data_IF_169657813224
#
_entry.id   IF_169657813224
#
_cell.length_a   1.000
_cell.length_b   1.000
_cell.length_c   1.000
_cell.angle_alpha   90.00
_cell.angle_beta   90.00
_cell.angle_gamma   90.00
#
_symmetry.space_group_name_H-M   'P 1'
#
loop_
_entity.id
_entity.type
_entity.pdbx_description
1 polymer ?
#
# COMPACT_ATOMS: atom_id res chain seq x y z
N UNK A 1 -4.38 36.54 13.69
CA UNK A 1 -3.27 36.11 13.41
C UNK A 1 -3.21 34.45 14.31
N UNK A 2 -3.33 33.64 13.80
CA UNK A 2 -2.48 32.54 12.52
C UNK A 2 -1.66 32.85 12.75
N UNK A 3 -0.59 31.71 12.68
CA UNK A 3 -0.93 30.01 13.20
C UNK A 3 -0.37 29.32 13.91
N UNK A 4 -0.55 28.50 14.86
CA UNK A 4 -0.10 27.56 15.70
C UNK A 4 -0.20 25.92 15.73
N UNK A 5 -1.41 26.17 14.97
CA UNK A 5 -2.04 24.45 14.50
C UNK A 5 -2.16 23.21 14.02
N UNK A 6 -0.98 23.30 13.29
CA UNK A 6 -1.12 22.21 11.96
C UNK A 6 -0.33 21.11 11.96
N UNK A 7 0.57 21.23 13.20
CA UNK A 7 2.33 19.73 12.97
C UNK A 7 1.25 18.38 13.51
N UNK A 8 0.76 19.04 14.97
CA UNK A 8 0.28 17.40 16.01
C UNK A 8 -0.49 16.64 15.03
N UNK A 9 -1.43 16.99 14.03
CA UNK A 9 -2.86 16.16 13.69
C UNK A 9 -2.24 14.91 12.66
N UNK A 10 -1.44 14.71 12.18
CA UNK A 10 -1.02 13.64 11.20
C UNK A 10 -0.23 12.61 11.40
N UNK A 11 0.14 12.51 12.86
CA UNK A 11 0.55 10.99 13.19
C UNK A 11 -0.55 10.25 13.59
N UNK A 12 -1.69 10.77 13.77
CA UNK A 12 -3.01 9.89 14.20
C UNK A 12 -3.80 9.86 13.13
N UNK A 13 -3.96 10.27 12.28
CA UNK A 13 -4.89 9.91 11.11
C UNK A 13 -4.24 8.78 10.49
N UNK A 14 -2.95 8.42 9.83
CA UNK A 14 -2.11 7.35 9.92
C UNK A 14 -2.83 6.11 10.77
N UNK A 15 -2.37 6.25 11.79
CA UNK A 15 -2.33 5.56 12.67
C UNK A 15 -3.78 5.06 12.74
N UNK A 16 -4.94 5.72 12.69
CA UNK A 16 -6.04 5.51 13.06
C UNK A 16 -6.90 5.11 11.92
N UNK A 17 -6.33 5.42 10.64
CA UNK A 17 -6.90 4.47 9.90
C UNK A 17 -6.86 3.23 9.44
N UNK A 18 -4.80 2.77 9.65
CA UNK A 18 -4.58 1.42 9.59
C UNK A 18 -5.25 0.80 10.40
N UNK A 19 -5.73 1.12 11.90
CA UNK A 19 -6.50 0.51 13.09
C UNK A 19 -7.84 0.07 12.42
N UNK A 20 -8.57 0.94 11.62
CA UNK A 20 -9.83 0.46 10.87
C UNK A 20 -9.86 -0.26 10.06
N UNK A 21 -8.39 -0.93 9.21
CA UNK A 21 -7.94 -1.48 8.16
C UNK A 21 -7.52 -2.70 8.98
N UNK A 22 -7.13 -2.66 9.94
CA UNK A 22 -6.55 -3.60 11.05
C UNK A 22 -7.82 -4.77 11.30
N UNK A 23 -8.80 -4.07 11.38
CA UNK A 23 -10.53 -5.04 11.62
C UNK A 23 -11.11 -5.31 10.50
N UNK A 24 -10.05 -5.41 9.49
CA UNK A 24 -10.26 -6.25 8.04
C UNK A 24 -9.58 -7.16 7.95
N UNK A 25 -7.97 -7.10 8.41
CA UNK A 25 -6.66 -7.88 7.58
C UNK A 25 -6.72 -7.73 9.29
N UNK A 26 -6.14 -9.08 9.94
CA UNK A 26 -5.32 -9.63 10.88
C UNK A 26 -3.78 -9.54 10.81
N UNK A 27 -3.18 -8.85 11.27
CA UNK A 27 -1.85 -8.71 11.33
C UNK A 27 -1.21 -7.73 10.02
N UNK A 28 -0.18 -6.81 10.78
CA UNK A 28 0.17 -5.68 10.28
C UNK A 28 0.29 -5.34 8.53
N UNK A 29 -0.56 -5.31 7.92
CA UNK A 29 -0.78 -5.30 6.74
C UNK A 29 0.36 -4.25 5.65
N UNK A 30 1.33 -5.61 5.22
CA UNK A 30 2.41 -5.50 4.48
C UNK A 30 3.52 -5.94 5.20
N UNK A 31 3.34 -6.04 6.10
CA UNK A 31 4.60 -7.38 7.02
C UNK A 31 4.79 -8.66 6.46
N UNK A 32 4.18 -9.34 5.13
CA UNK A 32 3.93 -10.77 5.01
C UNK A 32 4.17 -10.46 3.15
N UNK A 33 5.10 -10.43 2.90
CA UNK A 33 5.28 -9.99 1.64
C UNK A 33 5.41 -11.45 0.90
N UNK A 34 4.75 -12.93 1.10
CA UNK A 34 4.61 -14.10 0.71
C UNK A 34 3.32 -13.69 0.34
N UNK A 35 2.52 -13.51 1.37
CA UNK A 35 0.52 -12.70 1.50
C UNK A 35 0.57 -11.90 0.32
N UNK A 36 1.50 -10.14 0.01
CA UNK A 36 1.54 -9.62 -0.79
C UNK A 36 1.86 -9.95 -2.42
N UNK A 37 1.98 -10.86 -2.49
CA UNK A 37 2.85 -11.55 -3.78
C UNK A 37 1.57 -12.48 -4.45
N UNK A 38 1.01 -13.44 -3.16
CA UNK A 38 -0.04 -13.93 -3.51
C UNK A 38 -1.22 -13.13 -4.14
N UNK A 39 -1.64 -11.98 -3.75
CA UNK A 39 -2.48 -11.31 -4.01
C UNK A 39 -2.07 -10.27 -5.29
N UNK A 40 -0.68 -9.69 -5.82
CA UNK A 40 -0.40 -9.72 -6.79
C UNK A 40 -0.80 -10.26 -7.80
N UNK A 41 -0.37 -11.52 -7.40
CA UNK A 41 -0.39 -12.89 -8.62
C UNK A 41 -1.64 -13.32 -9.04
N UNK A 42 -3.09 -13.33 -8.27
CA UNK A 42 -4.34 -13.43 -8.09
C UNK A 42 -4.82 -11.85 -9.04
N UNK A 43 -4.14 -10.74 -8.86
CA UNK A 43 -5.04 -10.05 -10.24
C UNK A 43 -4.20 -9.62 -11.34
N UNK A 44 -2.78 -9.91 -11.45
CA UNK A 44 -1.86 -8.99 -12.51
C UNK A 44 -1.64 -10.96 -13.10
N UNK A 45 -1.71 -11.41 -12.64
CA UNK A 45 -0.56 -13.14 -13.53
C UNK A 45 -2.17 -14.13 -13.75
N UNK A 46 -2.93 -14.46 -12.76
CA UNK A 46 -3.48 -15.55 -12.78
C UNK A 46 -5.34 -14.25 -13.48
N UNK A 47 -5.21 -13.17 -13.03
CA UNK A 47 -6.54 -12.75 -13.87
C UNK A 47 -8.12 -12.79 -12.33
N UNK A 48 -8.96 -12.04 -11.99
CA UNK A 48 -9.72 -12.19 -11.10
C UNK A 48 -10.52 -14.09 -11.09
N UNK A 49 -10.50 -14.45 -10.89
CA UNK A 49 -11.44 -15.56 -10.25
C UNK A 49 -12.63 -15.21 -9.99
N UNK A 50 -14.03 -15.51 -10.83
CA UNK A 50 -15.11 -15.28 -10.04
C UNK A 50 -15.42 -16.03 -8.88
N UNK A 51 -14.81 -17.35 -8.50
CA UNK A 51 -15.33 -17.92 -7.10
C UNK A 51 -14.47 -16.76 -6.18
N UNK A 52 -13.37 -16.32 -6.07
CA UNK A 52 -12.94 -15.58 -5.23
C UNK A 52 -12.72 -14.30 -5.33
N UNK A 53 -13.85 -13.07 -5.36
CA UNK A 53 -13.87 -11.95 -5.21
C UNK A 53 -12.31 -10.84 -4.62
N UNK A 54 -12.24 -9.99 -5.44
CA UNK A 54 -11.20 -9.07 -4.96
C UNK A 54 -11.30 -8.32 -4.22
N UNK A 55 -10.90 -8.74 -3.09
CA UNK A 55 -11.09 -7.86 -1.64
C UNK A 55 -10.70 -6.57 -1.72
N UNK A 56 -10.70 -5.60 -0.75
CA UNK A 56 -10.03 -4.31 -0.55
C UNK A 56 -8.82 -4.71 -0.23
N UNK A 57 -8.39 -5.36 0.65
CA UNK A 57 -6.83 -6.17 0.92
C UNK A 57 -6.12 -6.32 0.30
N UNK A 58 -6.76 -7.48 -0.79
CA UNK A 58 -5.65 -7.97 -1.75
C UNK A 58 -5.70 -6.93 -3.01
N UNK A 59 -6.34 -5.81 -3.62
CA UNK A 59 -5.84 -4.54 -4.42
C UNK A 59 -4.93 -3.34 -3.63
N UNK A 60 -5.02 -3.26 -2.32
CA UNK A 60 -4.09 -2.86 -1.51
C UNK A 60 -2.71 -3.32 -1.31
N UNK A 61 -3.21 -4.97 -1.76
CA UNK A 61 -1.26 -5.31 -1.16
C UNK A 61 -1.07 -5.78 -2.46
N UNK A 62 -2.05 -6.28 -3.07
CA UNK A 62 -0.74 -6.19 -4.96
C UNK A 62 -0.66 -4.71 -5.19
N UNK A 63 -1.08 -3.68 -5.04
CA UNK A 63 -0.76 -2.32 -5.46
C UNK A 63 0.88 -2.03 -4.70
N UNK A 64 0.99 -2.58 -3.59
CA UNK A 64 1.67 -2.28 -2.26
C UNK A 64 3.03 -3.01 -3.12
N UNK A 65 2.82 -4.02 -3.25
CA UNK A 65 3.79 -5.06 -3.87
C UNK A 65 4.81 -4.79 -5.04
N UNK A 66 3.49 -4.52 -6.22
CA UNK A 66 4.09 -4.45 -7.64
C UNK A 66 4.43 -2.54 -7.22
N UNK A 67 4.67 -1.67 -6.41
CA UNK A 67 5.13 -0.36 -6.17
C UNK A 67 6.88 -0.69 -6.02
N UNK A 68 6.93 -1.67 -4.82
CA UNK A 68 8.38 -2.02 -4.57
C UNK A 68 8.77 -2.84 -5.48
N UNK A 69 8.20 -3.54 -5.82
CA UNK A 69 9.41 -4.43 -6.95
C UNK A 69 9.44 -3.65 -8.27
N UNK A 70 8.47 -2.32 -8.78
CA UNK A 70 8.73 -1.77 -9.69
C UNK A 70 9.72 -0.39 -9.00
N UNK A 71 9.77 -0.36 -8.39
CA UNK A 71 11.21 0.24 -7.63
C UNK A 71 12.26 -0.73 -7.68
N UNK A 72 11.98 -1.62 -7.24
CA UNK A 72 13.28 -2.76 -7.56
C UNK A 72 13.91 -2.71 -8.57
N UNK A 73 13.17 -2.93 -9.95
CA UNK A 73 13.64 -3.38 -11.17
C UNK A 73 14.54 -1.90 -11.47
N UNK A 74 14.35 -1.09 -11.12
CA UNK A 74 14.61 -0.02 -11.78
C UNK A 74 16.30 0.76 -10.70
N UNK A 75 16.34 0.19 -9.48
CA UNK A 75 17.63 0.17 -8.70
C UNK A 75 18.82 -0.59 -9.49
N UNK A 76 19.92 0.32 -9.84
CA UNK A 76 20.60 0.01 -9.44
C UNK A 76 21.99 0.34 -7.72
N UNK A 77 22.05 -0.77 -7.37
CA UNK A 77 22.72 -0.92 -5.89
C UNK A 77 24.16 -0.18 -6.11
N UNK A 78 24.67 1.09 -5.22
CA UNK A 78 24.18 1.02 -3.78
C UNK A 78 23.70 2.24 -3.09
N UNK A 79 22.84 3.10 -3.97
CA UNK A 79 22.77 4.78 -3.77
C UNK A 79 22.11 4.78 -2.53
N UNK A 80 21.17 3.95 -2.20
CA UNK A 80 19.94 4.08 -1.59
C UNK A 80 20.09 4.44 0.14
N UNK A 81 21.03 4.04 1.09
CA UNK A 81 21.35 3.54 2.10
C UNK A 81 21.23 5.26 2.82
N UNK A 82 21.82 7.02 1.68
CA UNK A 82 21.78 8.03 1.61
C UNK A 82 20.35 8.48 1.57
N UNK A 83 19.43 7.43 1.14
CA UNK A 83 17.81 9.14 0.19
C UNK A 83 16.55 7.85 0.79
N UNK A 84 16.81 7.38 2.08
CA UNK A 84 15.82 6.41 2.45
C UNK A 84 14.38 7.28 2.45
N UNK A 85 14.23 8.51 2.74
CA UNK A 85 12.94 8.91 3.19
C UNK A 85 12.21 9.17 1.74
N UNK A 86 13.00 9.84 0.72
CA UNK A 86 12.72 10.03 -0.48
C UNK A 86 12.07 9.02 -1.55
N UNK A 87 12.81 7.66 -1.18
CA UNK A 87 12.15 7.03 -2.25
C UNK A 87 11.27 6.36 -1.55
N UNK A 88 10.95 6.04 0.02
CA UNK A 88 9.64 5.96 0.82
C UNK A 88 8.32 6.89 0.18
N UNK A 89 8.87 7.72 0.28
CA UNK A 89 7.64 8.67 -0.70
C UNK A 89 7.67 8.43 -1.91
N UNK A 90 8.53 8.12 -3.10
CA UNK A 90 8.32 7.35 -3.84
C UNK A 90 7.76 6.22 -4.14
N UNK A 91 7.97 5.29 -3.44
CA UNK A 91 6.90 3.66 -3.42
C UNK A 91 5.47 3.98 -3.36
N UNK A 92 5.86 4.90 -2.03
CA UNK A 92 4.02 5.03 -1.38
C UNK A 92 3.36 5.97 -2.33
N UNK A 93 3.58 6.99 -3.23
CA UNK A 93 3.05 7.39 -4.29
C UNK A 93 2.90 6.17 -5.57
N UNK A 94 3.76 5.53 -5.81
CA UNK A 94 3.25 4.59 -6.62
C UNK A 94 2.28 4.07 -6.67
N UNK A 95 2.19 3.09 -5.49
CA UNK A 95 1.18 2.34 -4.50
C UNK A 95 0.16 2.97 -4.30
N UNK A 96 0.31 4.29 -4.12
CA UNK A 96 -1.21 5.06 -4.48
C UNK A 96 -1.92 5.16 -5.55
N UNK A 97 -1.17 5.25 -6.70
CA UNK A 97 -1.37 5.62 -8.40
C UNK A 97 -1.75 4.38 -8.66
N UNK A 98 -0.88 2.82 -8.36
CA UNK A 98 -1.70 1.83 -8.36
C UNK A 98 -2.85 1.13 -7.81
N UNK A 99 -3.31 1.11 -6.65
CA UNK A 99 -4.23 1.04 -6.06
C UNK A 99 -5.31 1.93 -6.33
N UNK A 100 -5.05 3.19 -6.62
CA UNK A 100 -6.16 4.02 -7.95
C UNK A 100 -6.45 3.77 -9.21
N UNK A 101 -5.48 2.88 -9.76
CA UNK A 101 -5.91 1.89 -11.24
C UNK A 101 -7.02 0.63 -10.65
N UNK A 102 -6.73 -0.01 -9.96
CA UNK A 102 -7.11 -1.25 -9.41
C UNK A 102 -8.29 -1.14 -9.01
N UNK A 103 -8.89 0.37 -8.41
CA UNK A 103 -9.88 0.68 -7.45
C UNK A 103 -11.35 1.21 -9.20
N UNK A 104 -10.58 1.36 -10.19
CA UNK A 104 -11.33 1.70 -11.22
C UNK A 104 -11.70 0.69 -11.93
N UNK A 105 -10.83 -0.64 -12.18
CA UNK A 105 -10.76 -1.93 -12.46
C UNK A 105 -11.63 -2.63 -11.69
N UNK A 106 -11.65 -2.70 -10.48
CA UNK A 106 -12.17 -3.72 -9.12
C UNK A 106 -13.03 -2.20 -8.46
N UNK A 107 -14.49 -1.98 -8.57
CA UNK A 107 -14.90 -1.32 -7.88
C UNK A 107 -15.38 -1.52 -6.47
N UNK A 108 -15.44 -1.03 -5.40
CA UNK A 108 -15.39 -1.21 -4.11
C UNK A 108 -17.14 -1.70 -3.85
N UNK A 109 -17.40 -2.06 -2.94
CA UNK A 109 -18.88 -1.92 -2.04
C UNK A 109 -19.19 -0.53 -1.28
N UNK A 110 -20.40 -0.11 -1.82
CA UNK A 110 -20.36 1.38 -1.29
C UNK A 110 -20.27 1.71 -0.47
N UNK A 111 -20.10 0.97 1.19
CA UNK A 111 -19.90 1.00 2.49
C UNK A 111 -18.30 1.33 2.46
N UNK A 112 -17.22 0.78 1.87
CA UNK A 112 -15.97 1.29 1.85
C UNK A 112 -15.54 2.55 1.20
N UNK A 113 -15.19 3.36 2.34
CA UNK A 113 -14.06 4.44 1.44
C UNK A 113 -12.98 3.96 0.30
N UNK A 114 -12.75 4.40 -0.81
CA UNK A 114 -11.73 3.86 -1.77
C UNK A 114 -10.48 4.59 -0.93
N UNK A 115 -10.33 5.34 -0.23
CA UNK A 115 -9.46 6.11 0.34
C UNK A 115 -8.56 5.29 1.48
N UNK A 116 -9.19 4.70 2.07
CA UNK A 116 -8.96 3.24 2.59
C UNK A 116 -7.70 2.46 2.14
N UNK A 117 -8.40 1.87 1.02
CA UNK A 117 -7.59 1.47 0.26
C UNK A 117 -6.49 1.80 -0.61
N UNK A 118 -6.32 2.83 -0.68
CA UNK A 118 -5.25 3.74 -0.95
C UNK A 118 -3.91 4.05 0.05
N UNK A 119 -4.70 4.44 1.08
CA UNK A 119 -3.80 4.87 2.53
C UNK A 119 -3.10 3.37 2.70
N UNK A 120 -3.78 2.17 3.26
CA UNK A 120 -3.27 0.88 3.10
C UNK A 120 -2.16 0.28 2.50
N UNK A 121 -2.37 0.94 0.81
CA UNK A 121 -1.66 0.67 -0.13
C UNK A 121 -0.33 0.74 0.05
N UNK A 122 -0.17 2.40 0.42
CA UNK A 122 0.89 3.33 0.57
C UNK A 122 1.47 2.77 2.12
N UNK A 123 0.72 2.43 2.84
CA UNK A 123 1.53 2.30 4.41
C UNK A 123 2.22 0.37 4.31
N UNK A 124 1.28 0.12 3.34
CA UNK A 124 1.85 -1.78 3.27
C UNK A 124 3.31 -1.39 2.41
N UNK A 125 3.31 -0.52 1.96
CA UNK A 125 4.27 -0.59 0.72
C UNK A 125 5.91 0.35 1.48
N UNK A 126 5.44 1.05 2.01
CA UNK A 126 6.61 1.50 3.03
C UNK A 126 7.10 0.08 3.69
N UNK A 127 5.94 -0.41 4.62
CA UNK A 127 6.62 -1.75 5.57
C UNK A 127 7.08 -3.01 5.09
N UNK A 128 6.61 -2.76 3.43
CA UNK A 128 7.32 -3.78 2.84
C UNK A 128 8.78 -3.59 2.16
N UNK A 129 8.55 -2.38 2.28
CA UNK A 129 9.56 -1.75 1.52
C UNK A 129 11.24 -2.23 2.86
N UNK A 130 10.51 -1.74 4.01
CA UNK A 130 11.86 -1.67 5.06
C UNK A 130 11.76 -3.14 5.32
N UNK A 131 10.86 -4.23 5.33
CA UNK A 131 11.33 -5.18 5.81
C UNK A 131 12.06 -6.08 4.99
N UNK A 132 12.19 -5.88 3.59
CA UNK A 132 13.11 -6.68 2.56
C UNK A 132 14.47 -5.59 2.62
N UNK A 133 14.75 -4.46 2.96
CA UNK A 133 15.84 -4.01 2.85
C UNK A 133 16.71 -2.98 3.97
N UNK A 134 16.08 -3.24 5.08
CA UNK A 134 16.15 -2.96 6.52
C UNK A 134 16.15 -4.10 8.29
#
# INVERSE_FOLDING_TARGET
MLFDTILEHNETAYGQNLRGFDAFMPNAFGSDPAQMEQYFNRIYIYGPDPRFPISPAMIAGAAAFKAVRSHDAHIKTPYYRFHHSETIDSIRSTAAKEAHLLLQQFPLPPEIDPRTVILSAEAGAHRLFDHEHY
#
